data_IF_008353212379
#
_entry.id   IF_008353212379
#
_cell.length_a   1.000
_cell.length_b   1.000
_cell.length_c   1.000
_cell.angle_alpha   90.00
_cell.angle_beta   90.00
_cell.angle_gamma   90.00
#
_symmetry.space_group_name_H-M   'P 1'
#
loop_
_entity.id
_entity.type
_entity.pdbx_description
1 polymer ?
#
# COMPACT_ATOMS: atom_id res chain seq x y z
N UNK A 1 -22.48 -18.54 1.50
CA UNK A 1 -21.41 -18.21 0.82
C UNK A 1 -20.64 -18.83 -0.20
N UNK A 2 -20.73 -19.39 -1.56
CA UNK A 2 -19.33 -20.33 -2.16
C UNK A 2 -18.13 -19.76 -2.20
N UNK A 3 -17.28 -20.51 -1.17
CA UNK A 3 -15.88 -20.36 -1.52
C UNK A 3 -15.41 -20.64 -2.74
N UNK A 4 -14.94 -19.62 -3.40
CA UNK A 4 -14.04 -19.42 -4.66
C UNK A 4 -13.09 -20.14 -4.50
N UNK A 5 -12.72 -21.38 -5.26
CA UNK A 5 -11.43 -21.83 -4.88
C UNK A 5 -10.19 -21.01 -5.43
N UNK A 6 -9.43 -20.82 -4.61
CA UNK A 6 -8.12 -20.34 -5.17
C UNK A 6 -7.56 -20.84 -5.98
N UNK A 7 -7.50 -20.36 -7.40
CA UNK A 7 -7.01 -21.29 -8.48
C UNK A 7 -5.29 -20.80 -8.16
N UNK A 8 -4.98 -19.80 -7.42
CA UNK A 8 -3.63 -18.98 -7.41
C UNK A 8 -3.50 -18.95 -6.28
N UNK A 9 -1.81 -18.89 -5.67
CA UNK A 9 -1.90 -18.85 -4.21
C UNK A 9 -1.54 -17.20 -4.26
N UNK A 10 -2.16 -16.87 -3.02
CA UNK A 10 -2.31 -15.12 -2.97
C UNK A 10 -1.07 -14.57 -2.42
N UNK A 11 -0.07 -15.42 -2.33
CA UNK A 11 1.25 -14.72 -2.06
C UNK A 11 2.31 -15.14 -3.06
N UNK A 12 2.72 -16.45 -3.69
CA UNK A 12 3.33 -16.42 -4.50
C UNK A 12 2.90 -16.35 -5.88
N UNK A 13 1.68 -16.28 -6.18
CA UNK A 13 1.03 -16.34 -7.51
C UNK A 13 1.22 -17.95 -8.01
N UNK A 14 1.91 -18.63 -8.04
CA UNK A 14 1.77 -20.33 -8.21
C UNK A 14 0.19 -20.72 -7.80
N UNK A 15 0.26 -21.53 -9.48
CA UNK A 15 -1.24 -22.08 -9.63
C UNK A 15 -1.50 -23.39 -8.50
N UNK A 16 -2.61 -23.38 -8.25
CA UNK A 16 -3.13 -24.30 -6.37
C UNK A 16 -3.78 -24.87 -7.19
N UNK A 17 -3.95 -26.39 -6.98
CA UNK A 17 -5.04 -27.44 -6.58
C UNK A 17 -5.72 -27.09 -5.42
N UNK A 18 -7.16 -27.06 -5.43
CA UNK A 18 -8.38 -27.04 -4.54
C UNK A 18 -7.17 -27.23 -3.59
N UNK A 19 -7.62 -26.79 -1.99
CA UNK A 19 -7.40 -27.03 -0.95
C UNK A 19 -5.84 -28.21 -0.74
N UNK A 20 -5.37 -27.77 -1.47
CA UNK A 20 -3.59 -28.24 -1.37
C UNK A 20 -2.52 -27.34 -0.92
N UNK A 21 -1.57 -27.67 -0.24
CA UNK A 21 -0.21 -26.97 0.17
C UNK A 21 0.10 -26.20 -0.90
N UNK A 22 0.76 -24.89 -1.17
CA UNK A 22 1.09 -24.28 -1.72
C UNK A 22 3.03 -24.84 -3.01
N UNK A 23 2.86 -25.99 -3.44
CA UNK A 23 4.33 -26.38 -3.65
C UNK A 23 5.47 -25.63 -3.77
N UNK A 24 5.26 -24.19 -3.73
CA UNK A 24 6.67 -23.03 -3.81
C UNK A 24 6.26 -22.28 -2.37
N UNK A 25 5.48 -21.85 -1.79
CA UNK A 25 5.34 -21.05 -0.23
C UNK A 25 5.19 -21.92 0.88
N UNK A 26 4.47 -23.06 0.35
CA UNK A 26 3.91 -24.47 1.11
C UNK A 26 3.08 -23.86 2.28
N UNK A 27 2.07 -22.73 1.72
CA UNK A 27 1.23 -22.11 2.56
C UNK A 27 -0.24 -22.70 2.03
N UNK A 28 -0.98 -23.00 3.31
CA UNK A 28 -2.37 -23.33 2.94
C UNK A 28 -3.31 -22.05 2.67
N UNK A 29 -4.53 -22.38 1.74
CA UNK A 29 -5.48 -21.14 2.04
C UNK A 29 -6.20 -20.94 3.44
N UNK A 30 -6.64 -21.60 4.44
CA UNK A 30 -6.74 -21.40 5.51
C UNK A 30 -5.76 -20.66 6.26
N UNK A 31 -4.30 -20.28 6.16
CA UNK A 31 -3.32 -19.83 6.59
C UNK A 31 -3.31 -18.44 5.99
N UNK A 32 -3.54 -18.44 5.23
CA UNK A 32 -3.73 -16.94 4.27
C UNK A 32 -5.05 -16.38 4.95
N UNK A 33 -5.92 -17.09 5.39
CA UNK A 33 -7.14 -16.73 5.72
C UNK A 33 -7.12 -15.89 7.55
N UNK A 34 -6.08 -16.54 7.88
CA UNK A 34 -5.88 -16.22 9.21
C UNK A 34 -4.83 -15.76 9.29
N UNK A 35 -3.78 -15.16 8.30
CA UNK A 35 -2.88 -14.25 8.69
C UNK A 35 -3.36 -12.66 8.85
N UNK A 36 -2.58 -12.13 9.43
CA UNK A 36 -3.07 -10.73 10.79
C UNK A 36 -1.97 -9.84 9.89
N UNK A 37 -2.55 -8.89 9.23
CA UNK A 37 -1.56 -7.15 8.80
C UNK A 37 -1.74 -6.07 10.00
N UNK A 38 -2.34 -6.61 11.59
CA UNK A 38 -1.48 -6.14 12.75
C UNK A 38 -0.24 -6.63 13.45
N UNK A 39 -0.47 -7.92 13.16
CA UNK A 39 1.46 -8.17 13.86
C UNK A 39 2.56 -7.85 13.18
N UNK A 40 2.06 -7.25 11.48
CA UNK A 40 2.91 -6.78 10.86
C UNK A 40 4.10 -5.84 11.08
N UNK A 41 3.38 -4.69 12.12
CA UNK A 41 3.57 -4.06 12.82
C UNK A 41 4.66 -4.21 13.84
N UNK A 42 4.55 -5.31 14.51
CA UNK A 42 5.15 -6.15 15.68
C UNK A 42 6.49 -6.67 14.92
N UNK A 43 6.03 -7.31 14.08
CA UNK A 43 7.03 -7.70 13.33
C UNK A 43 8.48 -6.99 12.70
N UNK A 44 8.06 -6.01 12.22
CA UNK A 44 8.96 -5.05 11.83
C UNK A 44 9.88 -4.40 12.93
N UNK A 45 9.06 -4.00 14.23
CA UNK A 45 9.72 -3.85 15.36
C UNK A 45 10.92 -4.56 15.97
N UNK A 46 10.26 -5.95 15.83
CA UNK A 46 11.11 -6.89 16.12
C UNK A 46 12.52 -7.21 15.19
N UNK A 47 12.29 -6.79 14.06
CA UNK A 47 13.49 -7.25 13.12
C UNK A 47 13.14 -8.12 11.91
N UNK A 48 11.95 -8.79 12.15
CA UNK A 48 12.14 -9.88 11.89
C UNK A 48 10.99 -10.17 10.61
N UNK A 49 11.98 -9.20 9.20
CA UNK A 49 10.85 -8.97 8.20
C UNK A 49 10.86 -10.47 7.53
N UNK A 50 11.26 -11.43 7.67
CA UNK A 50 10.88 -12.95 6.94
C UNK A 50 9.76 -13.13 7.13
N UNK A 51 9.04 -12.87 8.33
CA UNK A 51 8.13 -13.23 8.27
C UNK A 51 6.62 -12.37 7.82
N UNK A 52 7.16 -11.58 7.31
CA UNK A 52 6.05 -10.60 6.02
C UNK A 52 6.26 -11.22 4.87
N UNK A 53 4.71 -11.61 4.68
CA UNK A 53 4.58 -11.88 3.71
C UNK A 53 3.57 -10.84 2.41
N UNK A 54 3.38 -10.83 1.63
CA UNK A 54 2.60 -9.83 0.51
C UNK A 54 1.57 -10.75 0.26
N UNK A 55 -0.05 -10.28 0.22
CA UNK A 55 -1.01 -11.05 -0.12
C UNK A 55 -1.92 -10.41 -0.89
N UNK A 56 -2.78 -10.26 -2.06
CA UNK A 56 -4.08 -9.57 -2.47
C UNK A 56 -5.24 -10.20 -1.36
N UNK A 57 -5.17 -11.55 -1.09
CA UNK A 57 -6.31 -11.50 0.60
C UNK A 57 -5.99 -10.91 1.14
N UNK A 58 -7.35 -10.00 1.34
CA UNK A 58 -7.73 -9.22 2.67
C UNK A 58 -7.85 -9.89 3.76
N UNK A 59 -6.84 -9.91 4.93
CA UNK A 59 -6.78 -10.60 6.00
C UNK A 59 -8.28 -10.12 6.59
N UNK A 60 -8.74 -10.74 8.04
CA UNK A 60 -10.13 -10.48 8.84
C UNK A 60 -9.54 -9.03 9.25
N UNK A 61 -8.63 -8.94 9.73
CA UNK A 61 -8.61 -7.71 10.43
C UNK A 61 -7.94 -6.60 9.84
N UNK A 62 -8.39 -6.52 8.52
CA UNK A 62 -8.41 -5.14 8.30
C UNK A 62 -10.07 -5.19 7.13
N UNK A 63 -10.63 -4.12 7.20
CA UNK A 63 -12.32 -3.81 7.23
C UNK A 63 -11.93 -3.49 5.57
N UNK A 64 -12.51 -4.09 4.59
CA UNK A 64 -12.39 -3.70 3.16
C UNK A 64 -13.36 -2.60 2.72
N UNK A 65 -14.30 -2.06 3.26
CA UNK A 65 -14.99 -1.01 2.97
C UNK A 65 -14.14 0.36 3.84
N UNK A 66 -13.64 0.26 5.19
CA UNK A 66 -12.93 0.80 5.51
C UNK A 66 -11.49 1.31 4.40
N UNK A 67 -10.93 0.16 4.31
CA UNK A 67 -9.91 0.01 3.05
C UNK A 67 -10.10 1.22 2.06
N UNK A 68 -11.32 0.88 1.03
CA UNK A 68 -11.97 1.12 0.31
C UNK A 68 -12.13 2.91 -0.16
N UNK A 69 -12.79 3.16 1.06
CA UNK A 69 -13.24 4.62 1.93
C UNK A 69 -11.71 5.31 1.77
N UNK A 70 -10.85 4.81 2.80
CA UNK A 70 -9.70 5.44 2.72
C UNK A 70 -9.11 5.78 1.80
N UNK A 71 -9.16 4.76 0.49
CA UNK A 71 -8.50 4.91 -0.77
C UNK A 71 -8.94 6.05 -1.26
N UNK A 72 -10.13 6.06 -1.56
CA UNK A 72 -11.04 7.32 -2.52
C UNK A 72 -10.56 8.69 -1.80
N UNK A 73 -11.04 8.79 -0.34
CA UNK A 73 -11.07 10.16 0.32
C UNK A 73 -9.32 10.12 0.35
N UNK A 74 -8.85 9.59 1.23
CA UNK A 74 -7.46 9.68 1.65
C UNK A 74 -6.43 9.61 1.21
N UNK A 75 -6.68 8.55 -0.01
CA UNK A 75 -5.39 8.11 -0.48
C UNK A 75 -4.36 8.85 -1.27
N UNK A 76 -5.17 9.67 -1.68
CA UNK A 76 -3.65 10.76 -2.14
C UNK A 76 -2.77 11.19 -0.99
N UNK A 77 -2.90 11.21 0.36
CA UNK A 77 -2.39 11.81 1.13
C UNK A 77 -1.70 10.14 1.88
N UNK A 78 -2.23 9.25 1.19
CA UNK A 78 -1.35 7.78 1.44
C UNK A 78 -2.32 7.06 3.04
N UNK A 79 -3.62 7.73 3.44
CA UNK A 79 -3.62 7.18 4.86
C UNK A 79 -4.32 5.50 4.52
N UNK A 80 -4.62 5.32 3.43
CA UNK A 80 -4.94 4.09 2.89
C UNK A 80 -3.54 3.28 3.25
N UNK A 81 -2.50 3.23 2.37
CA UNK A 81 -1.12 2.99 3.24
C UNK A 81 -0.83 2.73 4.58
N UNK A 82 -0.92 3.49 5.41
CA UNK A 82 -1.12 3.45 6.77
C UNK A 82 -2.10 2.79 7.42
N UNK A 83 -2.72 2.60 6.96
CA UNK A 83 -3.49 1.72 7.48
C UNK A 83 -3.16 0.49 7.23
N UNK A 84 -3.02 -0.25 6.29
CA UNK A 84 -2.87 -1.57 5.92
C UNK A 84 -1.18 -1.61 6.00
N UNK A 85 -0.61 -0.96 7.05
CA UNK A 85 0.82 -1.34 7.08
C UNK A 85 2.07 -0.77 6.45
N UNK A 86 1.67 -0.25 5.11
CA UNK A 86 3.20 0.09 4.60
C UNK A 86 3.26 1.35 4.41
N UNK A 87 4.20 1.80 5.28
CA UNK A 87 4.68 2.94 5.67
C UNK A 87 5.19 3.70 4.81
N UNK A 88 6.12 3.31 4.62
CA UNK A 88 7.17 4.00 3.38
C UNK A 88 6.41 4.54 2.00
N UNK A 89 5.83 3.96 1.34
CA UNK A 89 4.69 4.45 0.74
C UNK A 89 3.97 5.24 1.43
N UNK A 90 3.08 5.00 2.38
CA UNK A 90 2.76 6.51 2.95
C UNK A 90 2.66 7.35 2.99
N UNK A 91 4.20 7.39 3.92
CA UNK A 91 5.28 8.82 4.09
C UNK A 91 5.67 9.40 2.69
N UNK A 92 5.96 8.55 1.48
CA UNK A 92 6.47 9.07 0.33
C UNK A 92 4.82 10.18 -0.17
N UNK A 93 3.72 9.24 0.09
CA UNK A 93 2.73 10.07 -0.43
C UNK A 93 2.52 11.28 0.50
N UNK A 94 2.65 11.72 1.71
CA UNK A 94 2.04 12.39 2.35
C UNK A 94 3.12 13.54 2.32
N UNK A 95 4.55 13.54 2.13
CA UNK A 95 5.46 14.07 1.79
C UNK A 95 5.20 15.01 0.35
N UNK A 96 5.08 14.25 -0.19
CA UNK A 96 4.58 14.67 -1.97
C UNK A 96 3.21 15.62 -1.80
N UNK A 97 2.51 14.89 -1.45
CA UNK A 97 1.53 16.08 -0.76
C UNK A 97 1.21 17.36 -0.31
N UNK A 98 2.33 17.04 0.88
CA UNK A 98 2.42 18.21 1.84
C UNK A 98 3.24 19.33 1.01
N UNK A 99 4.24 19.00 0.58
CA UNK A 99 5.35 19.66 -0.11
C UNK A 99 4.80 20.57 -1.59
N UNK A 100 3.79 19.51 -2.24
CA UNK A 100 3.28 20.63 -3.21
C UNK A 100 2.49 21.55 -2.82
N UNK A 101 1.53 21.56 -1.77
CA UNK A 101 0.66 22.37 -0.77
C UNK A 101 1.73 23.67 -0.56
N UNK A 102 2.52 23.45 0.43
CA UNK A 102 3.21 23.85 0.82
C UNK A 102 4.02 25.19 -0.38
N UNK A 103 4.55 24.34 -1.32
CA UNK A 103 4.94 25.49 -2.87
C UNK A 103 3.72 26.24 -3.26
N UNK A 104 2.68 25.57 -3.57
CA UNK A 104 1.77 26.50 -4.14
C UNK A 104 1.45 27.40 -3.48
N UNK A 105 1.05 27.49 -1.70
CA UNK A 105 1.17 28.46 -1.12
C UNK A 105 1.97 29.59 -1.03
N UNK A 106 3.25 29.05 -1.30
CA UNK A 106 4.51 30.41 -1.55
C UNK A 106 4.43 30.62 -2.62
N UNK A 107 4.27 30.27 -3.66
CA UNK A 107 3.99 30.89 -4.71
C UNK A 107 2.89 31.71 -5.01
N UNK A 108 1.40 31.21 -4.35
CA UNK A 108 0.62 32.22 -4.23
C UNK A 108 1.01 33.57 -3.61
N UNK A 109 1.19 33.52 -2.66
CA UNK A 109 1.60 34.36 -1.43
C UNK A 109 2.93 35.48 -2.00
N UNK A 110 3.78 35.06 -2.72
CA UNK A 110 4.89 36.10 -3.08
C UNK A 110 4.59 36.36 -4.56
N UNK A 111 3.73 36.87 -5.04
CA UNK A 111 3.61 37.04 -6.11
C UNK A 111 4.60 37.05 -7.47
N UNK A 112 5.41 35.97 -7.12
CA UNK A 112 6.55 35.74 -8.09
C UNK A 112 7.06 34.98 -9.24
N UNK A 113 5.96 35.29 -9.72
CA UNK A 113 5.40 34.90 -10.97
C UNK A 113 6.88 35.20 -12.13
N UNK A 114 7.94 36.05 -11.91
CA UNK A 114 8.94 36.60 -12.28
C UNK A 114 10.06 35.59 -11.82
N UNK A 115 10.01 35.42 -10.28
CA UNK A 115 11.24 34.95 -10.20
C UNK A 115 11.23 33.73 -9.60
N UNK A 116 10.11 32.63 -9.89
CA UNK A 116 10.08 31.51 -9.96
C UNK A 116 10.12 30.69 -11.46
N UNK A 117 10.69 31.30 -12.05
CA UNK A 117 11.09 30.72 -13.14
C UNK A 117 12.63 30.50 -13.70
N UNK A 118 13.56 30.71 -12.64
CA UNK A 118 14.65 30.91 -12.78
C UNK A 118 15.23 30.17 -11.55
N UNK A 119 16.13 29.60 -12.06
CA UNK A 119 17.65 28.68 -11.35
C UNK A 119 17.49 27.48 -10.36
N UNK A 120 17.26 27.49 -9.53
CA UNK A 120 17.22 26.53 -8.65
C UNK A 120 15.58 26.25 -8.11
N UNK A 121 15.35 27.48 -8.35
CA UNK A 121 13.50 27.23 -7.58
C UNK A 121 12.58 26.73 -8.46
N UNK A 122 12.98 27.30 -10.22
CA UNK A 122 12.77 26.07 -10.76
C UNK A 122 12.33 25.17 -10.88
N UNK A 123 13.68 24.27 -10.64
CA UNK A 123 14.12 23.21 -10.82
C UNK A 123 13.38 22.34 -9.43
N UNK A 124 13.56 22.91 -8.29
CA UNK A 124 12.97 21.99 -7.25
C UNK A 124 10.94 21.77 -7.40
N UNK A 125 10.26 23.25 -7.90
CA UNK A 125 9.07 23.29 -8.53
C UNK A 125 8.65 22.29 -9.56
N UNK A 126 9.95 21.86 -10.24
CA UNK A 126 9.72 20.92 -11.11
C UNK A 126 9.47 19.15 -11.07
N UNK A 127 10.26 19.62 -9.92
CA UNK A 127 10.44 18.17 -9.37
C UNK A 127 9.56 17.83 -8.23
N UNK A 128 8.96 19.01 -7.47
CA UNK A 128 7.56 18.63 -7.30
C UNK A 128 6.88 18.56 -8.05
N UNK A 129 6.14 19.03 -8.63
CA UNK A 129 5.24 18.76 -9.54
C UNK A 129 5.04 17.43 -10.26
N UNK A 130 6.39 17.26 -10.84
CA UNK A 130 6.13 15.49 -11.13
C UNK A 130 6.01 14.37 -9.74
N UNK A 131 6.20 14.75 -9.07
CA UNK A 131 5.88 13.83 -7.63
C UNK A 131 4.71 14.11 -7.21
N UNK A 132 4.04 15.33 -7.72
CA UNK A 132 3.09 15.30 -7.13
C UNK A 132 1.92 14.72 -8.22
N UNK A 133 2.29 14.78 -8.88
CA UNK A 133 1.47 13.99 -10.97
C UNK A 133 1.62 12.33 -10.54
N UNK A 134 2.89 11.91 -10.23
CA UNK A 134 3.17 10.60 -10.32
C UNK A 134 2.48 10.45 -8.74
N UNK A 135 1.96 11.16 -8.11
CA UNK A 135 1.30 10.82 -6.47
C UNK A 135 0.17 10.82 -6.87
N UNK A 136 -0.52 11.38 -7.60
CA UNK A 136 -2.06 11.00 -8.07
C UNK A 136 -2.14 10.08 -9.20
N UNK A 137 -1.64 9.80 -10.05
CA UNK A 137 -1.42 8.58 -10.76
C UNK A 137 -1.48 7.16 -9.92
N UNK A 138 -0.36 7.17 -8.66
CA UNK A 138 -0.51 6.16 -8.21
C UNK A 138 -1.83 5.78 -6.84
N UNK A 139 -2.32 6.79 -6.89
CA UNK A 139 -3.84 6.86 -6.42
C UNK A 139 -5.14 6.46 -6.87
N UNK A 140 -4.80 6.85 -8.08
CA UNK A 140 -6.36 6.43 -9.20
C UNK A 140 -5.63 4.79 -9.39
N UNK A 141 -4.55 4.39 -8.94
CA UNK A 141 -4.15 2.88 -9.45
C UNK A 141 -4.34 2.08 -8.12
N UNK A 142 -3.99 2.99 -6.92
CA UNK A 142 -4.67 2.40 -5.71
C UNK A 142 -6.11 2.22 -5.48
N UNK A 143 -6.70 3.16 -6.21
CA UNK A 143 -8.71 2.80 -6.08
C UNK A 143 -8.85 1.90 -6.98
N UNK A 144 -8.58 1.53 -7.62
CA UNK A 144 -8.40 0.52 -8.74
C UNK A 144 -8.06 -0.99 -8.49
N UNK A 145 -7.51 -0.78 -7.59
CA UNK A 145 -6.29 -2.01 -7.01
C UNK A 145 -7.25 -2.43 -5.93
N UNK A 146 -8.00 -1.59 -4.74
CA UNK A 146 -8.84 -1.61 -3.97
C UNK A 146 -10.11 -2.42 -4.66
N UNK A 147 -10.63 -1.51 -5.31
CA UNK A 147 -12.06 -2.02 -5.86
C UNK A 147 -12.05 -3.93 -6.65
N UNK A 148 -11.06 -3.69 -7.13
CA UNK A 148 -11.10 -5.12 -8.47
C UNK A 148 -10.01 -5.88 -7.24
N UNK A 149 -9.63 -5.83 -5.59
CA UNK A 149 -9.38 -6.95 -5.07
C UNK A 149 -7.24 -7.00 -5.40
N UNK A 150 -6.73 -6.23 -6.27
CA UNK A 150 -5.52 -6.46 -6.48
C UNK A 150 -4.22 -5.95 -5.83
N UNK A 151 -4.98 -5.22 -4.89
CA UNK A 151 -4.32 -4.62 -4.02
C UNK A 151 -3.60 -5.43 -2.89
N UNK A 152 -1.83 -5.27 -3.27
CA UNK A 152 -1.38 -6.51 -2.31
C UNK A 152 -1.51 -5.84 -0.63
N UNK A 153 -1.33 -6.67 0.48
CA UNK A 153 -1.55 -6.05 1.82
C UNK A 153 -0.41 -7.19 2.28
N UNK A 154 0.41 -6.07 3.19
CA UNK A 154 1.43 -7.45 3.79
C UNK A 154 1.06 -7.99 5.10
N UNK A 155 1.23 -8.90 5.35
CA UNK A 155 0.84 -9.87 6.58
C UNK A 155 1.98 -10.49 7.23
N UNK A 156 1.72 -10.86 8.23
CA UNK A 156 2.39 -11.76 8.91
C UNK A 156 1.36 -12.83 9.09
N UNK A 157 2.12 -14.52 8.71
CA UNK A 157 1.39 -16.09 8.68
C UNK A 157 1.29 -16.23 10.16
N UNK A 158 0.37 -16.73 10.67
CA UNK A 158 0.22 -18.33 12.29
C UNK A 158 1.07 -18.60 11.80
N UNK A 159 1.81 -18.85 13.36
CA UNK A 159 3.52 -19.42 13.77
C UNK A 159 2.42 -20.71 13.54
N UNK A 160 3.54 -21.40 12.65
CA UNK A 160 2.98 -23.05 12.79
C UNK A 160 4.56 -23.51 13.75
N UNK A 161 4.25 -23.52 14.79
CA UNK A 161 5.17 -24.41 15.55
C UNK A 161 5.64 -25.45 14.44
N UNK A 162 7.23 -25.59 14.39
CA UNK A 162 7.87 -26.45 13.38
C UNK A 162 7.67 -27.37 14.79
N UNK A 163 7.00 -28.79 14.43
CA UNK A 163 7.42 -29.92 14.45
C UNK A 163 8.24 -30.05 13.69
#
# INVERSE_FOLDING_TARGET
MVRRDILRCPICGAKMVQKQICPYCKVTDTEVLEASNKKVKEARKAGNKDLIHSTTVIPKDVSRLKLVLFTIFFGFIGVNHYYINKPVRATFSLISTVGSLAIFIVYISTDMTGKFGEGLFALIYQIIFYCMAFNVVFWILDIFGALFKTMKVPVVMPDKERK
#
